data_IF_545250070730
#
_entry.id   IF_545250070730
#
_cell.length_a   1.000
_cell.length_b   1.000
_cell.length_c   1.000
_cell.angle_alpha   90.00
_cell.angle_beta   90.00
_cell.angle_gamma   90.00
#
_symmetry.space_group_name_H-M   'P 1'
#
loop_
_entity.id
_entity.type
_entity.pdbx_description
1 polymer ?
#
# COMPACT_ATOMS: atom_id res chain seq x y z
N UNK A 1 -1.43 8.24 -18.78
CA UNK A 1 -2.79 7.45 -18.67
C UNK A 1 -3.18 6.62 -17.57
N UNK A 2 -4.43 6.74 -16.83
CA UNK A 2 -4.81 6.46 -15.85
C UNK A 2 -5.00 4.75 -15.73
N UNK A 3 -4.09 4.14 -15.14
CA UNK A 3 -4.03 2.84 -15.50
C UNK A 3 -5.27 1.73 -14.62
N UNK A 4 -6.32 1.87 -16.06
CA UNK A 4 -7.44 1.62 -15.59
C UNK A 4 -8.16 -0.01 -15.22
N UNK A 5 -7.46 -1.13 -15.33
CA UNK A 5 -6.83 -2.46 -15.64
C UNK A 5 -6.29 -2.49 -13.46
N UNK A 6 -5.21 -1.61 -13.27
CA UNK A 6 -5.56 -1.78 -11.79
C UNK A 6 -7.06 -0.97 -11.07
N UNK A 7 -6.80 -0.45 -11.51
CA UNK A 7 -8.40 0.53 -10.87
C UNK A 7 -9.24 -0.51 -10.92
N UNK A 8 -9.51 -1.75 -11.89
CA UNK A 8 -10.73 -2.99 -11.77
C UNK A 8 -10.13 -3.42 -11.10
N UNK A 9 -9.09 -3.91 -11.02
CA UNK A 9 -8.84 -5.15 -10.49
C UNK A 9 -8.39 -5.15 -8.66
N UNK A 10 -8.35 -3.86 -8.21
CA UNK A 10 -8.58 -3.35 -6.81
C UNK A 10 -10.21 -3.64 -6.31
N UNK A 11 -11.02 -2.83 -7.56
CA UNK A 11 -12.13 -2.81 -7.24
C UNK A 11 -12.64 -4.42 -7.16
N UNK A 12 -12.41 -5.72 -7.99
CA UNK A 12 -12.64 -7.25 -7.83
C UNK A 12 -12.47 -7.40 -6.40
N UNK A 13 -10.87 -7.07 -6.06
CA UNK A 13 -9.96 -7.55 -4.78
C UNK A 13 -10.96 -6.88 -3.66
N UNK A 14 -11.22 -5.57 -3.53
CA UNK A 14 -11.92 -5.27 -2.35
C UNK A 14 -13.67 -5.38 -2.42
N UNK A 15 -13.98 -6.30 -3.07
CA UNK A 15 -15.51 -6.71 -3.32
C UNK A 15 -15.77 -6.93 -1.69
N UNK A 16 -17.25 -7.11 -1.00
CA UNK A 16 -17.26 -7.34 0.48
C UNK A 16 -17.72 -8.38 0.24
N UNK A 17 -17.73 -9.34 -0.78
CA UNK A 17 -17.87 -10.74 -0.67
C UNK A 17 -16.89 -11.21 -2.22
N UNK A 18 -15.49 -11.05 -2.25
CA UNK A 18 -15.26 -12.05 -3.04
C UNK A 18 -14.86 -13.71 -3.50
N UNK A 19 -15.06 -14.49 -4.33
CA UNK A 19 -14.68 -15.37 -4.58
C UNK A 19 -13.19 -15.76 -4.15
N UNK A 20 -12.61 -15.71 -2.74
CA UNK A 20 -11.05 -16.29 -2.73
C UNK A 20 -10.94 -17.57 -3.05
N UNK A 21 -11.88 -18.28 -3.38
CA UNK A 21 -11.51 -19.67 -3.88
C UNK A 21 -11.12 -19.99 -5.47
N UNK A 22 -12.05 -18.85 -5.96
CA UNK A 22 -11.81 -18.49 -7.96
C UNK A 22 -10.39 -18.74 -8.16
N UNK A 23 -9.94 -19.22 -9.24
CA UNK A 23 -8.99 -18.76 -10.28
C UNK A 23 -8.57 -17.91 -10.13
N UNK A 24 -9.59 -16.94 -11.02
CA UNK A 24 -9.90 -15.52 -10.73
C UNK A 24 -10.16 -14.41 -9.98
N UNK A 25 -9.88 -14.64 -8.51
CA UNK A 25 -9.51 -14.24 -7.72
C UNK A 25 -7.74 -14.38 -6.88
N UNK A 26 -7.37 -15.55 -7.02
CA UNK A 26 -5.73 -15.55 -7.12
C UNK A 26 -4.70 -15.22 -7.98
N UNK A 27 -5.72 -14.74 -9.31
CA UNK A 27 -4.99 -14.23 -10.70
C UNK A 27 -4.79 -12.72 -9.99
N UNK A 28 -5.68 -12.44 -9.78
CA UNK A 28 -6.39 -10.68 -9.48
C UNK A 28 -5.49 -10.69 -8.36
N UNK A 29 -5.13 -11.43 -7.18
CA UNK A 29 -4.43 -11.25 -6.00
C UNK A 29 -2.72 -10.88 -6.38
N UNK A 30 -2.16 -11.96 -7.54
CA UNK A 30 -0.64 -12.69 -7.85
C UNK A 30 -0.57 -10.70 -8.60
N UNK A 31 -1.10 -10.34 -9.59
CA UNK A 31 -1.24 -8.97 -10.10
C UNK A 31 -1.12 -8.02 -9.40
N UNK A 32 -2.17 -7.74 -8.63
CA UNK A 32 -2.23 -6.38 -7.35
C UNK A 32 -0.66 -6.78 -6.91
N UNK A 33 -0.64 -7.68 -5.83
CA UNK A 33 0.96 -8.18 -5.30
C UNK A 33 2.46 -7.75 -6.02
N UNK A 34 2.36 -8.46 -7.75
CA UNK A 34 3.24 -7.99 -8.28
C UNK A 34 3.64 -6.78 -8.55
N UNK A 35 2.47 -5.95 -8.57
CA UNK A 35 2.39 -4.24 -9.01
C UNK A 35 2.08 -3.21 -7.36
N UNK A 36 2.68 -3.86 -6.02
CA UNK A 36 2.20 -3.59 -4.95
C UNK A 36 2.61 -2.03 -5.27
N UNK A 37 3.88 -1.68 -5.40
CA UNK A 37 3.97 -0.13 -5.71
C UNK A 37 2.88 0.65 -6.72
N UNK A 38 2.32 0.21 -7.56
CA UNK A 38 1.64 1.02 -8.28
C UNK A 38 0.06 0.85 -7.46
N UNK A 39 -0.05 -0.35 -6.46
CA UNK A 39 -1.44 -0.30 -5.84
C UNK A 39 -0.91 0.65 -4.84
N UNK A 40 -0.25 0.99 -3.87
CA UNK A 40 -0.03 1.69 -3.15
C UNK A 40 0.26 3.17 -3.50
N UNK A 41 0.55 3.58 -4.14
CA UNK A 41 0.82 4.68 -4.67
C UNK A 41 -0.97 5.52 -5.42
N UNK A 42 -1.16 4.36 -5.71
CA UNK A 42 -2.86 5.00 -5.95
C UNK A 42 -3.34 4.77 -5.40
N UNK A 43 -3.33 4.11 -4.11
CA UNK A 43 -4.26 4.25 -2.85
C UNK A 43 -3.83 5.80 -2.32
N UNK A 44 -3.00 5.66 -2.13
CA UNK A 44 -2.12 7.16 -1.56
C UNK A 44 -2.71 8.43 -2.33
N UNK A 45 -2.64 8.84 -3.29
CA UNK A 45 -3.16 9.10 -4.22
C UNK A 45 -4.79 9.39 -4.05
N UNK A 46 -5.34 8.44 -3.06
CA UNK A 46 -6.82 8.37 -3.34
C UNK A 46 -7.09 8.76 -1.40
N UNK A 47 -6.03 8.69 -1.16
CA UNK A 47 -6.40 8.87 0.66
C UNK A 47 -6.77 8.05 1.19
N UNK A 48 -6.99 6.41 0.48
CA UNK A 48 -7.51 5.44 1.20
C UNK A 48 -6.75 4.57 2.03
N UNK A 49 -6.95 4.96 3.31
CA UNK A 49 -5.84 4.57 4.33
C UNK A 49 -6.94 3.22 4.28
N UNK A 50 -8.10 2.98 4.71
CA UNK A 50 -8.76 1.61 4.53
C UNK A 50 -8.11 0.81 3.79
N UNK A 51 -8.23 0.77 2.29
CA UNK A 51 -7.62 -0.36 1.59
C UNK A 51 -6.18 -0.32 1.85
N UNK A 52 -5.64 0.34 1.81
CA UNK A 52 -4.05 0.87 2.55
C UNK A 52 -3.51 -0.44 3.57
N UNK A 53 -4.36 -0.78 4.77
CA UNK A 53 -4.26 -0.50 5.75
C UNK A 53 -4.48 -2.76 5.01
N UNK A 54 -5.61 -2.87 4.55
CA UNK A 54 -5.88 -4.27 4.10
C UNK A 54 -4.58 -4.59 3.02
N UNK A 55 -4.21 -4.19 2.54
CA UNK A 55 -3.07 -4.08 1.73
C UNK A 55 -1.60 -4.45 2.59
N UNK A 56 -1.24 -3.85 3.86
CA UNK A 56 -0.75 -4.06 4.56
C UNK A 56 -0.55 -5.43 5.29
N UNK A 57 -1.67 -5.44 5.89
CA UNK A 57 -2.38 -7.26 6.32
C UNK A 57 -1.78 -8.25 5.44
N UNK A 58 -2.08 -7.79 4.39
CA UNK A 58 -1.80 -9.04 3.46
C UNK A 58 0.42 -9.56 3.18
N UNK A 59 0.87 -8.59 4.16
CA UNK A 59 2.58 -8.64 4.13
C UNK A 59 3.02 -8.75 2.48
N UNK A 60 2.24 -7.73 1.73
CA UNK A 60 2.86 -7.71 0.14
C UNK A 60 4.33 -6.81 0.14
N UNK A 61 4.04 -6.05 1.00
CA UNK A 61 5.57 -4.75 1.17
C UNK A 61 6.28 -5.14 2.09
N UNK A 62 7.93 -4.54 2.21
CA UNK A 62 8.96 -4.53 2.59
C UNK A 62 9.04 -3.39 3.63
N UNK A 63 9.75 -2.91 4.58
CA UNK A 63 10.16 -1.63 5.13
C UNK A 63 10.83 -0.82 3.99
N UNK A 64 11.60 -1.26 2.92
CA UNK A 64 11.83 -0.69 1.67
C UNK A 64 11.18 -0.36 0.83
N UNK A 65 10.12 -0.86 -0.03
CA UNK A 65 9.02 -0.32 0.29
C UNK A 65 8.24 0.67 0.79
N UNK A 66 8.12 0.76 1.96
CA UNK A 66 7.16 1.64 3.14
C UNK A 66 7.97 2.76 2.64
N UNK A 67 9.61 3.11 3.00
CA UNK A 67 9.90 4.42 3.00
C UNK A 67 9.90 4.79 1.64
N UNK A 68 9.72 4.38 0.35
CA UNK A 68 9.37 4.35 -0.57
C UNK A 68 7.86 5.25 -0.94
N UNK A 69 7.02 4.71 -0.02
CA UNK A 69 5.46 5.08 0.18
C UNK A 69 5.67 6.17 0.93
N UNK A 70 6.32 6.62 2.03
CA UNK A 70 6.57 7.39 2.49
C UNK A 70 6.98 8.80 1.73
N UNK A 71 7.91 8.85 0.86
CA UNK A 71 8.23 9.77 -0.06
C UNK A 71 7.07 9.86 -1.15
N UNK A 72 6.23 9.22 -1.45
CA UNK A 72 5.37 8.98 -2.42
C UNK A 72 4.66 10.44 -1.75
N UNK A 73 4.09 9.81 -0.41
CA UNK A 73 2.47 10.56 0.20
C UNK A 73 3.38 12.01 -0.06
N UNK A 74 4.65 12.56 0.92
CA UNK A 74 5.38 13.85 1.11
C UNK A 74 5.35 14.49 -0.08
N UNK A 75 5.58 14.43 -1.46
CA UNK A 75 6.13 14.86 -2.74
C UNK A 75 4.73 15.10 -3.56
N UNK A 76 3.67 13.69 -3.25
CA UNK A 76 1.81 13.97 -3.63
C UNK A 76 0.94 14.90 -2.36
N UNK A 77 1.94 15.69 -1.65
CA UNK A 77 0.87 16.31 -0.26
C UNK A 77 -0.13 15.35 0.33
N UNK A 78 -0.28 14.22 0.48
CA UNK A 78 -1.10 13.35 0.69
C UNK A 78 -1.09 13.00 2.36
N UNK A 79 -1.59 13.87 2.70
CA UNK A 79 -1.61 14.29 4.48
C UNK A 79 -2.21 13.05 5.14
N UNK A 80 -3.09 12.37 4.76
CA UNK A 80 -4.06 11.31 5.53
C UNK A 80 -2.91 9.70 5.41
N UNK A 81 -2.96 9.60 4.27
CA UNK A 81 -1.91 9.03 3.77
C UNK A 81 -0.40 8.74 4.53
N UNK A 82 0.03 10.01 4.34
CA UNK A 82 1.68 10.16 5.44
C UNK A 82 1.55 9.93 6.49
N UNK A 83 0.38 10.23 6.99
CA UNK A 83 0.72 10.07 8.76
C UNK A 83 0.07 8.75 8.98
N UNK A 84 -0.72 7.97 8.38
CA UNK A 84 -0.83 6.66 8.12
C UNK A 84 0.27 6.11 8.39
N UNK A 85 1.25 6.12 7.20
CA UNK A 85 2.60 5.32 6.57
C UNK A 85 3.82 6.00 7.97
N UNK A 86 3.36 6.48 7.97
CA UNK A 86 4.20 7.16 9.64
C UNK A 86 3.93 6.12 10.75
N UNK A 87 2.58 6.37 11.23
CA UNK A 87 2.42 5.39 12.01
C UNK A 87 2.60 3.76 12.27
N UNK A 88 2.61 3.54 11.05
CA UNK A 88 2.71 2.01 10.30
C UNK A 88 4.07 2.04 10.47
N UNK A 89 4.97 2.99 9.79
CA UNK A 89 6.34 2.55 10.27
C UNK A 89 7.18 2.45 11.77
N UNK A 90 6.48 3.59 13.08
CA UNK A 90 6.60 3.40 14.09
C UNK A 90 6.56 2.18 14.84
N UNK A 91 5.19 1.56 14.51
CA UNK A 91 4.63 0.27 15.10
C UNK A 91 5.64 -0.83 14.66
N UNK A 92 5.65 -0.99 13.22
CA UNK A 92 5.95 -2.31 12.80
C UNK A 92 8.03 -2.83 12.55
N UNK A 93 8.28 -1.04 12.07
CA UNK A 93 10.05 -0.94 11.27
C UNK A 93 10.56 -0.37 12.49
N UNK A 94 10.24 0.49 13.41
CA UNK A 94 10.60 1.43 13.65
C UNK A 94 11.66 3.00 12.88
N UNK A 95 12.33 3.46 13.80
CA UNK A 95 13.39 4.36 13.65
C UNK A 95 14.41 4.12 13.49
N UNK A 96 15.90 4.28 12.32
CA UNK A 96 16.92 3.69 13.01
C UNK A 96 17.09 4.96 13.84
N UNK A 97 17.87 4.53 14.94
CA UNK A 97 18.11 5.62 16.55
C UNK A 97 19.43 6.44 15.37
N UNK A 98 19.83 7.22 15.13
CA UNK A 98 20.53 8.31 14.40
C UNK A 98 21.71 8.16 15.80
N UNK A 99 22.96 7.37 15.27
CA UNK A 99 24.07 7.84 16.68
C UNK A 99 24.28 9.39 16.58
N UNK A 100 24.44 9.98 17.79
CA UNK A 100 24.76 11.90 17.45
C UNK A 100 25.93 11.40 18.58
N UNK A 101 26.97 10.68 18.67
CA UNK A 101 28.11 10.65 19.40
C UNK A 101 28.81 11.55 18.67
N UNK A 102 29.34 12.68 19.67
CA UNK A 102 30.07 13.98 19.42
C UNK A 102 31.71 13.27 19.39
#
# INVERSE_FOLDING_TARGET
MQDRKLEQALEIYFRENPDRESDKYQEIQKYLKLRIRSVMELLIENEDTERMEQIEKCGWFSANELENFIRCAQEKAKLRSLVWLLHLKDKKYGYPKKDFSL
#
